data_IF_289525605558
#
_entry.id   IF_289525605558
#
_cell.length_a   1.000
_cell.length_b   1.000
_cell.length_c   1.000
_cell.angle_alpha   90.00
_cell.angle_beta   90.00
_cell.angle_gamma   90.00
#
_symmetry.space_group_name_H-M   'P 1'
#
loop_
_entity.id
_entity.type
_entity.pdbx_description
1 polymer ?
#
# COMPACT_ATOMS: atom_id res chain seq x y z
N UNK A 1 -11.27 59.49 21.02
CA UNK A 1 -11.05 60.00 22.93
C UNK A 1 -13.05 59.80 22.38
N UNK A 2 -13.67 59.62 23.94
CA UNK A 2 -15.06 59.85 24.03
C UNK A 2 -16.02 59.32 23.54
N UNK A 3 -17.15 58.45 23.47
CA UNK A 3 -17.78 58.04 24.63
C UNK A 3 -19.00 57.56 24.67
N UNK A 4 -19.37 56.35 25.36
CA UNK A 4 -20.29 54.87 25.62
C UNK A 4 -21.43 55.78 26.14
N UNK A 5 -22.52 55.47 25.22
CA UNK A 5 -23.63 54.72 26.34
C UNK A 5 -25.13 53.94 25.68
N UNK A 6 -25.06 52.63 26.31
CA UNK A 6 -26.14 52.05 26.25
C UNK A 6 -27.58 52.80 27.08
N UNK A 7 -28.69 52.39 26.13
CA UNK A 7 -29.95 52.35 26.80
C UNK A 7 -30.88 50.95 27.15
N UNK A 8 -30.94 50.78 27.90
CA UNK A 8 -31.90 49.77 28.75
C UNK A 8 -33.17 50.55 28.69
N UNK A 9 -34.19 49.89 28.20
CA UNK A 9 -35.56 49.91 28.46
C UNK A 9 -36.40 48.67 28.66
N UNK A 10 -36.71 48.26 30.02
CA UNK A 10 -37.45 47.07 30.40
C UNK A 10 -38.94 48.33 30.61
N UNK A 11 -39.86 47.49 29.82
CA UNK A 11 -41.38 47.99 30.50
C UNK A 11 -42.55 47.14 29.73
N UNK A 12 -43.50 46.51 30.70
CA UNK A 12 -44.24 45.80 31.34
C UNK A 12 -45.07 44.54 30.19
N UNK A 13 -45.44 43.40 30.98
CA UNK A 13 -46.09 42.79 31.14
C UNK A 13 -47.90 43.72 30.55
N UNK A 14 -48.66 42.76 29.84
CA UNK A 14 -49.69 42.62 29.94
C UNK A 14 -50.33 41.26 29.46
N UNK A 15 -51.43 40.74 30.23
CA UNK A 15 -51.92 39.34 30.32
C UNK A 15 -53.21 39.70 29.54
N UNK A 16 -53.31 38.70 28.82
CA UNK A 16 -54.74 38.26 28.64
C UNK A 16 -55.07 36.64 28.67
N UNK A 17 -56.19 36.96 29.68
CA UNK A 17 -56.47 35.29 30.20
C UNK A 17 -57.80 35.47 29.74
N UNK A 18 -57.72 34.46 28.37
CA UNK A 18 -59.01 33.67 28.29
C UNK A 18 -58.74 32.13 28.04
N UNK A 19 -59.97 32.41 28.90
CA UNK A 19 -60.53 30.43 29.18
C UNK A 19 -61.45 30.15 28.47
N UNK A 20 -60.62 29.35 27.92
CA UNK A 20 -62.13 28.22 26.87
C UNK A 20 -61.82 26.82 27.36
N UNK A 21 -62.83 26.61 27.56
CA UNK A 21 -62.84 24.91 28.17
C UNK A 21 -63.33 23.96 27.14
N UNK A 22 -62.80 22.62 26.97
CA UNK A 22 -63.24 21.82 26.39
C UNK A 22 -63.25 21.01 24.96
N UNK A 23 -62.26 20.32 24.27
CA UNK A 23 -62.53 18.98 24.48
C UNK A 23 -61.47 17.80 24.18
N UNK A 24 -61.22 16.66 24.88
CA UNK A 24 -60.44 16.03 24.79
C UNK A 24 -60.00 15.68 23.11
N UNK A 25 -58.70 15.36 22.75
CA UNK A 25 -58.17 13.99 22.21
C UNK A 25 -57.02 14.28 21.97
N UNK A 26 -56.42 12.72 22.22
CA UNK A 26 -55.40 11.87 22.83
C UNK A 26 -53.92 12.17 22.17
N UNK A 27 -53.22 12.52 22.80
CA UNK A 27 -51.69 12.84 22.74
C UNK A 27 -51.47 11.75 21.47
N UNK A 28 -50.25 11.91 20.35
CA UNK A 28 -48.93 11.42 19.86
C UNK A 28 -48.73 12.52 18.64
N UNK A 29 -47.46 12.94 19.55
CA UNK A 29 -46.95 13.82 18.92
C UNK A 29 -45.74 12.80 18.27
N UNK A 30 -45.32 12.07 17.12
CA UNK A 30 -43.95 11.45 16.75
C UNK A 30 -43.14 12.39 17.08
N UNK A 31 -42.31 12.29 18.13
CA UNK A 31 -40.72 12.47 18.24
C UNK A 31 -40.11 11.76 17.60
N UNK A 32 -39.58 12.15 16.57
CA UNK A 32 -38.52 11.72 15.48
C UNK A 32 -37.53 12.05 16.24
N UNK A 33 -37.06 10.47 16.68
CA UNK A 33 -36.03 10.46 17.58
C UNK A 33 -34.64 10.75 16.54
N UNK A 34 -33.76 11.54 16.49
CA UNK A 34 -32.78 11.65 15.97
C UNK A 34 -31.90 10.22 16.66
N UNK A 35 -31.82 9.29 16.26
CA UNK A 35 -30.86 8.47 17.02
C UNK A 35 -29.38 8.48 16.69
N UNK A 36 -28.34 8.19 17.37
CA UNK A 36 -27.01 8.68 17.33
C UNK A 36 -26.69 8.18 16.16
N UNK A 37 -26.21 8.61 14.90
CA UNK A 37 -25.41 7.82 14.86
C UNK A 37 -24.97 6.99 15.08
N UNK A 38 -24.52 5.23 15.11
CA UNK A 38 -23.06 4.45 15.43
C UNK A 38 -22.58 4.95 15.04
N UNK A 39 -21.41 5.71 14.62
CA UNK A 39 -20.02 5.93 14.77
C UNK A 39 -19.21 4.35 15.02
N UNK A 40 -19.27 3.70 14.09
CA UNK A 40 -19.03 2.00 14.10
C UNK A 40 -17.51 2.60 14.36
N UNK A 41 -16.78 2.04 15.33
CA UNK A 41 -15.58 2.48 15.61
C UNK A 41 -14.64 1.82 14.77
N UNK A 42 -14.16 2.83 13.64
CA UNK A 42 -13.66 1.96 12.77
C UNK A 42 -12.47 1.04 13.48
N UNK A 43 -12.65 0.08 12.59
CA UNK A 43 -11.80 -1.25 13.41
C UNK A 43 -10.32 -0.74 12.64
N UNK A 44 -9.08 -0.69 13.19
CA UNK A 44 -7.68 -0.21 13.00
C UNK A 44 -7.06 -1.42 12.65
N UNK A 45 -6.08 -1.49 11.52
CA UNK A 45 -5.41 -2.93 11.34
C UNK A 45 -3.73 -2.22 11.71
N UNK A 46 -2.92 -3.34 11.74
CA UNK A 46 -1.03 -3.29 11.79
C UNK A 46 -1.04 -4.16 10.54
N UNK A 47 -0.08 -3.39 10.02
CA UNK A 47 0.98 -4.28 9.03
C UNK A 47 1.41 -5.10 9.33
N UNK A 48 1.69 -6.10 8.32
CA UNK A 48 2.61 -7.53 8.51
C UNK A 48 4.17 -7.01 8.03
N UNK A 49 4.83 -6.97 9.03
CA UNK A 49 6.25 -7.07 8.48
C UNK A 49 6.80 -8.52 7.55
N UNK A 50 7.21 -8.53 6.54
CA UNK A 50 7.36 -9.73 5.58
C UNK A 50 8.82 -9.66 5.39
N UNK A 51 9.43 -8.63 5.70
CA UNK A 51 10.83 -9.04 5.21
C UNK A 51 12.02 -7.72 5.79
N UNK A 52 12.56 -7.69 6.64
CA UNK A 52 13.31 -6.33 7.25
C UNK A 52 15.06 -6.99 6.88
N UNK A 53 15.64 -5.94 6.62
CA UNK A 53 17.40 -6.20 6.63
C UNK A 53 17.50 -4.32 7.08
N UNK A 54 18.67 -4.62 7.03
CA UNK A 54 19.41 -3.20 7.45
C UNK A 54 19.29 -1.97 5.82
N UNK A 55 19.00 -2.74 4.99
CA UNK A 55 18.41 -1.62 3.88
C UNK A 55 17.34 -1.33 2.87
N UNK A 56 16.25 -2.58 3.77
CA UNK A 56 15.04 -2.89 2.86
C UNK A 56 14.02 -2.82 3.91
N UNK A 57 12.71 -2.53 3.70
CA UNK A 57 11.23 -3.23 4.93
C UNK A 57 10.57 -3.16 3.89
N UNK A 58 10.26 -4.39 3.68
CA UNK A 58 8.63 -4.95 3.33
C UNK A 58 7.59 -5.24 3.94
N UNK A 59 6.57 -5.06 3.86
CA UNK A 59 4.89 -5.07 4.93
C UNK A 59 3.92 -5.37 3.62
N UNK A 60 3.13 -6.35 4.45
CA UNK A 60 1.81 -6.18 3.57
C UNK A 60 0.64 -5.73 4.64
N UNK A 61 0.10 -5.39 3.80
CA UNK A 61 -1.53 -4.69 4.59
C UNK A 61 -2.52 -5.25 4.09
N UNK A 62 -3.42 -5.77 4.93
CA UNK A 62 -4.65 -6.34 4.16
C UNK A 62 -5.30 -5.26 5.13
N UNK A 63 -6.87 -4.63 4.37
CA UNK A 63 -7.88 -4.31 5.11
C UNK A 63 -9.06 -4.79 4.45
N UNK A 64 -10.18 -5.73 5.06
CA UNK A 64 -11.44 -6.28 4.62
C UNK A 64 -12.29 -5.02 5.34
N UNK A 65 -13.25 -5.02 4.34
CA UNK A 65 -14.52 -4.33 4.48
C UNK A 65 -14.51 -3.13 5.47
N UNK A 66 -14.73 -1.88 5.36
CA UNK A 66 -14.75 -0.72 6.42
C UNK A 66 -13.27 -0.89 7.28
N UNK A 67 -12.01 -1.95 7.24
CA UNK A 67 -10.88 -1.68 7.95
C UNK A 67 -10.17 -0.83 7.53
N UNK A 68 -9.41 -0.18 8.53
CA UNK A 68 -8.63 1.32 8.25
C UNK A 68 -6.70 1.04 9.02
N UNK A 69 -5.95 1.82 7.88
CA UNK A 69 -4.51 1.76 8.37
C UNK A 69 -5.10 3.31 9.27
N UNK A 70 -4.49 3.18 10.45
CA UNK A 70 -4.50 4.13 11.22
C UNK A 70 -3.31 5.29 10.49
N UNK A 71 -3.67 6.86 10.83
CA UNK A 71 -2.58 7.80 10.80
C UNK A 71 -1.10 7.20 11.35
N UNK A 72 -0.61 6.80 10.63
CA UNK A 72 1.19 6.69 10.67
C UNK A 72 2.14 7.77 9.37
N UNK A 73 3.47 8.03 9.87
CA UNK A 73 4.46 8.34 8.83
C UNK A 73 5.01 7.07 8.17
N UNK A 74 4.62 7.50 6.88
CA UNK A 74 5.20 6.37 5.74
C UNK A 74 6.41 7.11 5.55
N UNK A 75 7.53 6.12 5.04
CA UNK A 75 8.81 6.33 4.11
C UNK A 75 8.41 6.97 2.58
N UNK A 76 9.35 7.33 1.80
CA UNK A 76 9.14 7.19 0.29
C UNK A 76 9.39 5.44 0.10
N UNK A 77 8.04 5.19 -0.46
CA UNK A 77 7.71 3.54 -1.18
C UNK A 77 7.15 3.76 -2.37
N UNK A 78 7.63 2.29 -2.94
CA UNK A 78 6.92 1.72 -3.94
C UNK A 78 5.31 0.67 -3.53
N UNK A 79 4.35 0.45 -3.84
CA UNK A 79 3.54 -0.38 -3.76
C UNK A 79 3.50 -1.30 -4.80
N UNK A 80 2.92 -2.32 -4.85
CA UNK A 80 2.40 -3.37 -5.54
C UNK A 80 1.25 -3.59 -4.86
N UNK A 81 -0.48 -3.85 -5.65
CA UNK A 81 -1.40 -4.35 -5.42
C UNK A 81 -1.32 -5.79 -5.51
N UNK A 82 -1.91 -6.34 -4.79
CA UNK A 82 -1.83 -7.63 -4.39
C UNK A 82 -3.34 -8.41 -4.84
N UNK A 83 -4.60 -7.49 -4.71
CA UNK A 83 -6.13 -7.41 -5.66
C UNK A 83 -6.53 -6.00 -5.62
N UNK A 84 -7.68 -6.43 -6.49
CA UNK A 84 -8.28 -4.98 -6.78
C UNK A 84 -8.83 -4.38 -5.45
N UNK A 85 -8.47 -2.94 -5.30
CA UNK A 85 -8.93 -1.83 -4.28
C UNK A 85 -8.87 -0.92 -4.41
N UNK A 86 -10.10 -0.24 -3.32
CA UNK A 86 -10.38 1.19 -3.66
C UNK A 86 -10.47 1.18 -1.70
N UNK A 87 -9.91 3.01 -1.59
CA UNK A 87 -9.34 3.37 -0.38
C UNK A 87 -9.80 4.78 -0.09
N UNK A 88 -10.48 4.67 0.62
CA UNK A 88 -10.32 6.69 1.04
C UNK A 88 -9.18 6.57 1.59
N UNK A 89 -8.52 7.71 1.02
CA UNK A 89 -7.45 7.66 1.29
C UNK A 89 -6.83 9.48 2.11
N UNK A 90 -6.13 9.67 2.81
CA UNK A 90 -5.58 10.67 3.46
C UNK A 90 -4.53 11.19 3.55
N UNK A 91 -3.95 12.03 3.61
CA UNK A 91 -2.28 12.83 3.47
C UNK A 91 -2.35 13.87 4.34
N UNK A 92 -1.80 13.96 5.37
CA UNK A 92 -1.21 15.40 6.60
C UNK A 92 -2.89 15.93 6.66
N UNK A 93 -3.61 14.85 7.17
CA UNK A 93 -4.71 15.14 7.81
C UNK A 93 -5.77 16.07 6.90
N UNK A 94 -5.36 16.25 5.34
CA UNK A 94 -6.28 16.11 3.98
C UNK A 94 -6.53 15.17 3.64
N UNK A 95 -8.03 14.85 3.16
CA UNK A 95 -9.20 13.95 2.69
C UNK A 95 -8.76 14.13 1.11
N UNK A 96 -8.02 13.28 0.53
CA UNK A 96 -7.99 12.91 -0.73
C UNK A 96 -9.02 11.83 -1.79
N UNK A 97 -9.92 12.06 -0.57
CA UNK A 97 -10.84 10.99 -1.73
C UNK A 97 -10.90 9.62 -2.12
N UNK A 98 -11.22 9.09 -2.72
CA UNK A 98 -11.18 7.73 -3.17
C UNK A 98 -10.09 7.45 -3.78
N UNK A 99 -9.54 6.23 -3.78
CA UNK A 99 -8.32 6.17 -4.84
C UNK A 99 -8.30 4.55 -5.39
N UNK A 100 -8.27 4.02 -6.18
CA UNK A 100 -8.40 2.99 -6.71
C UNK A 100 -7.33 2.30 -7.34
N UNK A 101 -6.94 0.47 -7.01
CA UNK A 101 -5.91 0.69 -7.95
C UNK A 101 -6.40 -1.23 -8.48
N UNK A 102 -5.79 -2.01 -9.58
CA UNK A 102 -6.15 -3.08 -9.50
C UNK A 102 -4.79 -3.98 -9.39
N UNK A 103 -5.24 -5.42 -9.05
CA UNK A 103 -4.26 -6.36 -9.04
C UNK A 103 -3.09 -6.28 -9.76
N UNK A 104 -1.97 -6.30 -9.57
CA UNK A 104 -0.62 -6.14 -10.47
C UNK A 104 -0.47 -4.80 -10.37
N UNK A 105 -1.25 -3.45 -10.02
CA UNK A 105 -0.71 -1.96 -10.39
C UNK A 105 0.95 -1.89 -9.62
N UNK A 106 1.47 -1.23 -9.70
CA UNK A 106 2.92 -0.56 -8.79
C UNK A 106 2.48 0.89 -8.98
N UNK A 107 2.57 1.69 -8.24
CA UNK A 107 2.62 3.20 -7.88
C UNK A 107 3.56 3.46 -6.67
N UNK A 108 3.92 4.33 -6.94
CA UNK A 108 5.26 5.34 -5.70
C UNK A 108 4.30 6.23 -4.77
N UNK A 109 4.59 6.51 -3.41
CA UNK A 109 4.21 7.66 -2.75
C UNK A 109 5.39 8.48 -2.03
N UNK A 110 5.47 9.52 -1.67
CA UNK A 110 6.64 10.27 -1.02
C UNK A 110 6.22 10.16 0.81
N UNK A 111 7.20 10.61 1.43
CA UNK A 111 7.03 10.32 2.74
C UNK A 111 6.45 11.70 2.71
N UNK A 112 5.52 11.23 4.25
CA UNK A 112 4.62 11.45 4.93
C UNK A 112 3.87 10.91 5.57
N UNK A 113 2.61 11.58 6.66
CA UNK A 113 1.53 11.40 6.80
C UNK A 113 0.46 10.67 6.21
N UNK A 114 -0.03 9.60 6.63
CA UNK A 114 -0.84 9.13 5.72
C UNK A 114 -2.04 8.25 6.67
N UNK A 115 -3.28 8.31 5.75
CA UNK A 115 -3.95 7.09 6.68
C UNK A 115 -5.00 6.67 5.42
N UNK A 116 -5.55 5.06 5.37
CA UNK A 116 -6.38 4.60 4.69
C UNK A 116 -7.57 3.49 5.33
N UNK A 117 -8.39 3.60 4.18
CA UNK A 117 -9.90 2.94 4.78
C UNK A 117 -10.22 2.45 3.48
N UNK A 118 -10.49 0.87 3.58
CA UNK A 118 -11.06 0.11 3.02
C UNK A 118 -12.54 0.86 2.50
N UNK A 119 -13.38 1.40 1.83
CA UNK A 119 -14.67 2.25 1.35
C UNK A 119 -15.42 1.19 0.37
N UNK A 120 -14.88 -0.01 0.08
CA UNK A 120 -15.38 -0.86 -0.85
C UNK A 120 -15.64 -2.50 0.23
N UNK A 121 -16.20 -3.30 -0.80
CA UNK A 121 -16.88 -4.47 -0.20
C UNK A 121 -15.53 -5.52 -0.15
N UNK A 122 -15.08 -5.58 -0.92
CA UNK A 122 -13.56 -6.31 -1.72
C UNK A 122 -12.31 -6.25 -0.41
N UNK A 123 -11.47 -7.29 0.23
CA UNK A 123 -10.63 -6.96 1.17
C UNK A 123 -9.22 -6.17 0.11
N UNK A 124 -8.91 -5.40 0.42
CA UNK A 124 -7.70 -4.60 -0.13
C UNK A 124 -6.73 -5.13 0.62
N UNK A 125 -5.58 -5.83 -0.47
CA UNK A 125 -4.19 -5.98 0.21
C UNK A 125 -2.96 -5.58 -1.18
N UNK A 126 -1.52 -5.25 -0.52
CA UNK A 126 -0.78 -4.14 -0.84
C UNK A 126 0.55 -4.86 -0.36
N UNK A 127 1.41 -4.65 -1.24
CA UNK A 127 3.16 -4.48 -0.43
C UNK A 127 3.28 -3.74 -0.36
N UNK A 128 4.18 -3.02 0.18
CA UNK A 128 4.90 -1.63 0.59
C UNK A 128 6.53 -2.09 0.79
N UNK A 129 6.99 -1.67 -0.27
CA UNK A 129 8.18 -1.72 -0.60
C UNK A 129 9.26 0.06 0.12
N UNK A 130 9.91 -0.15 1.27
CA UNK A 130 10.49 0.82 1.13
C UNK A 130 12.21 0.88 1.88
N UNK A 131 12.95 1.97 1.30
CA UNK A 131 14.33 1.97 1.91
C UNK A 131 14.62 2.01 3.42
N UNK A 132 15.98 1.89 3.62
CA UNK A 132 16.32 2.42 5.12
C UNK A 132 17.26 3.27 4.80
N UNK A 133 17.50 4.33 5.70
CA UNK A 133 18.90 5.13 5.68
C UNK A 133 20.50 3.99 5.55
N UNK A 134 20.46 3.35 5.91
CA UNK A 134 21.84 2.37 5.27
C UNK A 134 22.00 2.41 4.06
N UNK A 135 23.36 3.25 3.58
CA UNK A 135 23.87 2.81 2.02
C UNK A 135 23.81 1.47 1.86
N UNK A 136 23.33 1.32 0.53
CA UNK A 136 22.71 -0.31 -0.40
C UNK A 136 24.60 -0.46 -0.38
N UNK A 137 24.47 -2.18 -0.20
CA UNK A 137 26.10 -2.21 -0.75
C UNK A 137 26.25 -1.89 -2.27
N UNK A 138 27.41 -1.67 -2.98
CA UNK A 138 27.71 -1.41 -4.28
C UNK A 138 27.62 -2.26 -5.27
N UNK A 139 26.87 -1.91 -6.21
CA UNK A 139 26.49 -2.31 -7.37
C UNK A 139 27.57 -3.36 -8.21
N UNK A 140 28.85 -3.29 -7.71
CA UNK A 140 30.02 -3.15 -8.69
C UNK A 140 29.76 -2.86 -10.22
N UNK A 141 30.07 -3.77 -10.98
CA UNK A 141 30.28 -3.36 -12.31
C UNK A 141 28.83 -4.14 -13.46
N UNK A 142 28.10 -4.23 -12.09
CA UNK A 142 26.25 -4.50 -12.18
C UNK A 142 25.90 -3.69 -12.18
N UNK A 143 24.85 -2.93 -13.77
CA UNK A 143 23.92 -2.03 -13.72
C UNK A 143 22.99 -2.67 -14.55
N UNK A 144 21.73 -2.01 -14.36
CA UNK A 144 20.30 -2.01 -14.26
C UNK A 144 20.50 -1.92 -15.73
N UNK A 145 20.99 -1.76 -16.84
CA UNK A 145 21.18 -1.52 -18.06
C UNK A 145 21.16 -3.13 -18.92
N UNK A 146 21.76 -3.91 -17.61
CA UNK A 146 21.72 -5.16 -18.17
C UNK A 146 21.22 -6.55 -17.58
N UNK A 147 19.96 -6.08 -16.60
CA UNK A 147 18.73 -6.78 -15.90
C UNK A 147 17.94 -7.41 -16.54
N UNK A 148 16.73 -8.52 -16.03
CA UNK A 148 16.27 -9.18 -16.78
C UNK A 148 15.22 -8.48 -18.06
N UNK A 149 15.29 -7.32 -17.74
CA UNK A 149 14.14 -6.48 -18.81
C UNK A 149 15.11 -6.11 -19.90
N UNK A 150 16.46 -6.25 -19.85
CA UNK A 150 17.03 -6.38 -21.08
C UNK A 150 17.12 -7.64 -21.95
N UNK A 151 17.71 -8.68 -21.11
CA UNK A 151 17.69 -10.22 -21.66
C UNK A 151 16.73 -10.78 -22.06
N UNK A 152 15.72 -10.64 -21.28
CA UNK A 152 14.20 -11.77 -21.02
C UNK A 152 13.37 -10.68 -21.56
N UNK A 153 12.64 -9.69 -22.07
CA UNK A 153 11.59 -8.88 -22.50
C UNK A 153 10.57 -9.76 -22.31
N UNK A 154 10.43 -10.73 -23.29
CA UNK A 154 9.01 -11.61 -23.62
C UNK A 154 8.48 -12.29 -21.92
N UNK A 155 9.42 -12.17 -21.08
CA UNK A 155 9.27 -13.32 -19.82
C UNK A 155 9.14 -11.97 -18.63
N UNK A 156 9.35 -11.06 -19.29
CA UNK A 156 9.45 -9.20 -18.27
C UNK A 156 8.73 -8.04 -18.28
N UNK A 157 7.68 -7.46 -17.53
CA UNK A 157 6.63 -6.77 -17.44
C UNK A 157 7.24 -5.80 -16.47
N UNK A 158 8.02 -4.27 -17.20
CA UNK A 158 7.95 -3.42 -15.99
C UNK A 158 7.02 -2.22 -15.66
N UNK A 159 6.77 -2.32 -14.55
CA UNK A 159 5.40 -2.16 -14.24
C UNK A 159 5.51 -0.69 -13.06
N UNK A 160 6.80 -0.27 -13.00
CA UNK A 160 7.81 1.22 -12.71
C UNK A 160 8.82 1.41 -12.53
N UNK A 161 9.31 2.47 -12.77
CA UNK A 161 10.66 2.87 -12.93
C UNK A 161 10.74 4.40 -12.05
N UNK A 162 11.72 4.15 -10.91
CA UNK A 162 11.55 5.69 -10.48
C UNK A 162 13.35 5.68 -10.04
N UNK A 163 13.50 7.10 -9.73
CA UNK A 163 14.91 7.52 -8.88
C UNK A 163 15.11 6.15 -7.71
N UNK A 164 14.62 6.21 -7.40
CA UNK A 164 14.68 5.06 -5.86
C UNK A 164 14.20 3.24 -6.16
N UNK A 165 13.84 2.84 -7.37
CA UNK A 165 13.29 1.73 -7.54
C UNK A 165 12.97 1.45 -9.14
N UNK A 166 13.03 -0.01 -9.09
CA UNK A 166 12.64 -0.52 -10.80
C UNK A 166 11.48 -2.03 -9.50
N UNK A 167 10.33 -1.83 -10.60
CA UNK A 167 10.12 -3.14 -10.40
C UNK A 167 9.41 -3.50 -11.68
N UNK A 168 9.83 -4.75 -11.57
CA UNK A 168 9.42 -5.69 -12.49
C UNK A 168 8.65 -7.19 -12.71
N UNK A 169 7.26 -7.32 -12.98
CA UNK A 169 7.13 -8.71 -12.72
C UNK A 169 7.53 -9.65 -13.44
N UNK A 170 7.49 -10.89 -13.46
CA UNK A 170 8.79 -11.92 -14.17
C UNK A 170 7.70 -12.97 -13.95
N UNK A 171 7.29 -13.67 -15.52
CA UNK A 171 6.18 -14.52 -15.55
C UNK A 171 7.08 -15.62 -16.61
N UNK A 172 7.55 -16.44 -16.06
CA UNK A 172 8.72 -17.82 -16.92
C UNK A 172 7.88 -18.99 -16.72
N UNK A 173 7.75 -19.33 -17.96
CA UNK A 173 6.73 -20.42 -18.69
C UNK A 173 7.80 -22.24 -17.89
N UNK A 174 7.03 -23.16 -17.53
CA UNK A 174 7.84 -24.32 -17.24
C UNK A 174 8.92 -24.47 -18.27
N UNK A 175 10.36 -24.56 -18.12
CA UNK A 175 11.48 -25.35 -18.88
C UNK A 175 11.97 -23.77 -19.44
N UNK A 176 11.48 -22.43 -18.88
CA UNK A 176 12.19 -22.06 -19.80
C UNK A 176 13.45 -21.31 -18.97
N UNK A 177 13.90 -20.41 -19.54
CA UNK A 177 15.55 -19.66 -19.06
C UNK A 177 15.26 -18.94 -19.38
N UNK A 178 16.23 -17.65 -18.09
CA UNK A 178 16.55 -16.07 -18.52
C UNK A 178 17.98 -16.45 -17.86
N UNK A 179 18.77 -15.96 -19.28
CA UNK A 179 20.63 -16.13 -19.08
C UNK A 179 20.54 -15.41 -18.42
N UNK A 180 22.38 -15.37 -18.41
CA UNK A 180 23.20 -14.75 -17.80
C UNK A 180 22.83 -13.10 -17.79
N UNK A 181 22.81 -12.46 -16.60
CA UNK A 181 22.50 -11.07 -16.39
C UNK A 181 22.52 -10.41 -15.06
N UNK A 182 22.60 -9.23 -15.24
CA UNK A 182 23.00 -8.56 -14.18
C UNK A 182 21.89 -8.53 -13.11
N UNK A 183 22.29 -8.88 -11.43
CA UNK A 183 21.06 -8.37 -10.77
C UNK A 183 21.64 -7.55 -9.50
N UNK A 184 20.75 -6.36 -9.45
CA UNK A 184 21.18 -5.27 -8.33
C UNK A 184 20.88 -5.83 -7.33
N UNK A 185 20.91 -5.22 -5.97
CA UNK A 185 20.09 -4.93 -4.58
C UNK A 185 18.70 -5.04 -4.86
N UNK A 186 18.06 -6.53 -4.72
CA UNK A 186 16.76 -6.69 -4.60
C UNK A 186 15.72 -7.13 -4.23
N UNK A 187 14.53 -7.70 -3.74
CA UNK A 187 13.60 -7.90 -3.25
C UNK A 187 13.37 -8.50 -4.31
N UNK A 188 13.03 -10.70 -4.29
CA UNK A 188 12.09 -10.97 -4.96
C UNK A 188 11.10 -11.24 -4.21
N UNK A 189 9.80 -11.06 -4.72
CA UNK A 189 8.43 -11.56 -4.03
C UNK A 189 7.76 -12.55 -4.60
N UNK A 190 7.50 -13.94 -4.04
CA UNK A 190 6.99 -14.74 -5.50
C UNK A 190 5.63 -15.01 -4.94
N UNK A 191 4.90 -14.65 -6.32
CA UNK A 191 3.60 -14.30 -6.59
C UNK A 191 2.92 -15.65 -7.26
N UNK A 192 3.73 -16.91 -7.70
CA UNK A 192 3.17 -18.03 -8.07
C UNK A 192 4.02 -18.82 -7.01
N UNK A 193 3.80 -20.20 -6.64
CA UNK A 193 4.51 -21.41 -5.97
C UNK A 193 5.65 -22.10 -7.63
N UNK A 194 6.94 -21.75 -7.42
CA UNK A 194 7.72 -22.12 -8.77
C UNK A 194 9.48 -22.86 -7.69
N UNK A 195 9.99 -23.54 -8.81
CA UNK A 195 10.63 -24.10 -8.54
C UNK A 195 12.12 -23.78 -9.94
N UNK A 196 13.01 -22.98 -9.35
CA UNK A 196 14.29 -22.84 -10.10
C UNK A 196 15.49 -23.44 -10.10
N UNK A 197 16.44 -23.60 -11.12
CA UNK A 197 17.71 -24.01 -10.96
C UNK A 197 17.78 -22.22 -10.87
N UNK A 198 19.14 -21.84 -10.04
CA UNK A 198 19.78 -20.75 -9.66
C UNK A 198 21.10 -20.97 -10.47
N UNK A 199 21.58 -20.45 -11.18
CA UNK A 199 23.33 -20.35 -11.51
C UNK A 199 23.83 -18.47 -10.61
N UNK A 200 24.53 -18.36 -10.11
CA UNK A 200 25.36 -17.06 -10.24
C UNK A 200 27.06 -17.14 -9.94
N UNK A 201 27.83 -16.27 -10.00
CA UNK A 201 29.34 -15.95 -10.18
C UNK A 201 29.44 -16.09 -8.34
N UNK A 202 28.46 -15.77 -7.14
CA UNK A 202 28.50 -15.82 -5.88
C UNK A 202 28.41 -17.16 -5.35
N UNK A 203 27.48 -18.09 -6.16
CA UNK A 203 26.71 -19.43 -5.38
C UNK A 203 27.09 -20.13 -6.90
N UNK A 204 27.36 -21.85 -6.40
CA UNK A 204 27.36 -22.65 -7.29
C UNK A 204 25.91 -22.90 -7.62
N UNK A 205 25.80 -23.95 -8.54
CA UNK A 205 23.80 -24.28 -9.37
C UNK A 205 23.25 -24.73 -7.85
N UNK A 206 22.08 -23.88 -7.71
CA UNK A 206 21.20 -24.21 -6.56
C UNK A 206 19.62 -24.37 -6.91
N UNK A 207 19.21 -25.94 -6.87
CA UNK A 207 17.54 -25.77 -6.96
C UNK A 207 17.18 -24.93 -5.63
N UNK A 208 16.42 -23.80 -6.15
CA UNK A 208 15.14 -23.38 -5.21
C UNK A 208 13.63 -23.39 -5.46
N UNK A 209 13.35 -24.13 -4.18
CA UNK A 209 11.94 -24.16 -4.39
C UNK A 209 11.14 -22.72 -3.34
N UNK A 210 10.06 -21.87 -3.99
CA UNK A 210 9.69 -21.01 -3.59
C UNK A 210 8.02 -20.61 -3.24
N UNK A 211 7.37 -20.93 -2.03
CA UNK A 211 5.96 -20.51 -2.10
C UNK A 211 5.31 -19.29 -2.42
N UNK A 212 3.91 -19.19 -3.46
CA UNK A 212 3.46 -17.71 -3.23
C UNK A 212 3.60 -17.04 -1.95
N UNK A 213 3.93 -16.03 -1.44
CA UNK A 213 4.47 -14.80 -0.64
C UNK A 213 5.44 -15.31 -0.39
N UNK A 214 6.56 -16.02 -0.72
CA UNK A 214 8.13 -16.34 -0.25
C UNK A 214 8.51 -14.80 -0.28
N UNK A 215 9.19 -14.50 0.06
CA UNK A 215 9.96 -12.61 0.13
C UNK A 215 11.65 -13.15 0.38
N UNK A 216 12.62 -12.93 0.03
CA UNK A 216 13.63 -12.79 -0.41
C UNK A 216 14.35 -11.82 -1.05
N UNK A 217 15.84 -11.60 0.04
CA UNK A 217 16.53 -10.48 -0.44
C UNK A 217 18.05 -10.95 -1.43
N UNK A 218 18.51 -10.48 -2.50
CA UNK A 218 19.89 -10.68 -3.23
C UNK A 218 20.49 -9.52 -3.25
N UNK A 219 21.71 -9.54 -2.95
CA UNK A 219 23.00 -8.57 -3.60
C UNK A 219 23.18 -8.45 -4.57
N UNK A 220 23.83 -7.63 -5.19
CA UNK A 220 24.45 -7.52 -6.49
C UNK A 220 25.22 -8.59 -6.94
N UNK A 221 24.88 -9.74 -8.24
CA UNK A 221 25.72 -10.77 -8.68
C UNK A 221 25.03 -10.58 -10.09
N UNK A 222 25.88 -10.70 -10.78
CA UNK A 222 25.69 -12.12 -12.49
C UNK A 222 24.96 -13.30 -11.68
N UNK A 223 23.93 -13.53 -12.68
CA UNK A 223 23.55 -15.20 -12.68
C UNK A 223 22.22 -15.15 -13.71
N UNK A 224 21.57 -16.19 -13.98
CA UNK A 224 21.24 -17.29 -14.84
C UNK A 224 20.11 -18.03 -13.72
N UNK A 225 18.43 -18.01 -14.39
CA UNK A 225 18.24 -19.11 -13.81
C UNK A 225 17.01 -19.81 -14.55
N UNK A 226 16.46 -20.90 -14.41
CA UNK A 226 15.63 -21.81 -15.38
C UNK A 226 14.59 -22.22 -14.39
N UNK A 227 13.40 -22.44 -14.88
CA UNK A 227 11.79 -23.02 -14.35
C UNK A 227 12.12 -24.66 -14.46
N UNK A 228 12.68 -25.31 -13.27
CA UNK A 228 13.12 -26.76 -13.44
C UNK A 228 11.39 -27.12 -13.13
N UNK A 229 10.74 -26.64 -12.86
CA UNK A 229 9.38 -26.80 -12.16
C UNK A 229 8.40 -27.17 -13.28
N UNK A 230 6.75 -27.27 -12.70
CA UNK A 230 6.05 -28.02 -13.28
C UNK A 230 4.66 -27.26 -14.00
N UNK A 231 4.74 -25.28 -13.60
CA UNK A 231 4.23 -24.72 -12.93
C UNK A 231 4.85 -23.14 -13.77
N UNK A 232 3.82 -22.37 -14.16
CA UNK A 232 4.46 -21.13 -14.63
C UNK A 232 5.31 -20.72 -12.97
N UNK A 233 6.59 -19.88 -13.26
CA UNK A 233 7.10 -18.78 -11.93
C UNK A 233 6.66 -17.19 -12.37
N UNK A 234 6.00 -17.08 -11.94
CA UNK A 234 5.78 -15.83 -11.63
C UNK A 234 6.47 -14.98 -10.28
N UNK A 235 6.92 -13.69 -10.00
CA UNK A 235 7.48 -13.35 -9.24
C UNK A 235 7.51 -12.09 -9.06
N UNK A 236 7.80 -11.03 -8.30
CA UNK A 236 8.25 -9.72 -8.33
C UNK A 236 9.89 -9.70 -8.29
N UNK A 237 10.83 -8.74 -9.07
CA UNK A 237 12.08 -8.19 -8.82
C UNK A 237 11.77 -6.84 -8.52
N UNK A 238 12.12 -6.97 -7.31
CA UNK A 238 12.25 -5.15 -6.55
C UNK A 238 13.61 -4.56 -6.22
N UNK A 239 14.18 -3.95 -7.63
CA UNK A 239 14.92 -3.62 -7.53
C UNK A 239 15.63 -2.19 -6.55
N UNK A 240 16.68 -1.97 -5.77
CA UNK A 240 16.59 -0.88 -5.21
C UNK A 240 17.76 -0.20 -5.19
N UNK A 241 17.40 1.14 -6.10
CA UNK A 241 18.56 2.07 -6.82
C UNK A 241 19.70 2.75 -5.59
N UNK A 242 20.89 2.71 -6.20
CA UNK A 242 21.35 4.10 -5.12
C UNK A 242 20.89 5.17 -5.94
N UNK A 243 21.18 6.11 -4.76
CA UNK A 243 20.88 7.60 -5.46
C UNK A 243 21.95 8.10 -6.05
N UNK A 244 22.29 8.39 -7.61
CA UNK A 244 23.80 9.26 -7.55
C UNK A 244 24.17 9.68 -6.92
N UNK A 245 25.49 9.71 -5.90
CA UNK A 245 25.84 10.41 -5.52
C UNK A 245 26.44 12.12 -6.39
#
# INVERSE_FOLDING_TARGET
MKRTKQFLSIFMLVAFTSLYLSCKNTDKKDAVSEEPSEEIATKTVSPVVLFENDYAKVVKVTLNEGEALAAHPGEERVIYSLTDYTIAWQEQDEEMGSKSWKKGDAHAHTAGQHAAKNNSTDTAEWLTFSKKDTKLPACAENTLEKDVNSVAPDVSKLLLDNDDFRITMVTLPEGEKIPIHSGSNRIIYALSDYELEYTSDTQDDLDKQFKSGDIHWHETCEHSIENIGKTEASFLVVSYKQKDE
#
